data_IF_382773830296
#
_entry.id   IF_382773830296
#
_cell.length_a   1.000
_cell.length_b   1.000
_cell.length_c   1.000
_cell.angle_alpha   90.00
_cell.angle_beta   90.00
_cell.angle_gamma   90.00
#
_symmetry.space_group_name_H-M   'P 1'
#
loop_
_entity.id
_entity.type
_entity.pdbx_description
1 polymer ?
#
# COMPACT_ATOMS: atom_id res chain seq x y z
N UNK A 1 19.55 -16.11 -20.39
CA UNK A 1 19.73 -14.85 -19.39
C UNK A 1 18.39 -14.37 -18.69
N UNK A 2 18.20 -15.15 -18.09
CA UNK A 2 16.51 -14.78 -17.28
C UNK A 2 16.93 -13.17 -16.93
N UNK A 3 16.11 -12.01 -16.96
CA UNK A 3 16.06 -10.88 -16.72
C UNK A 3 15.35 -10.67 -15.69
N UNK A 4 16.28 -9.90 -14.54
CA UNK A 4 16.06 -9.67 -13.53
C UNK A 4 14.27 -9.22 -13.40
N UNK A 5 13.32 -9.70 -12.68
CA UNK A 5 12.16 -8.98 -12.52
C UNK A 5 12.05 -8.03 -12.08
N UNK A 6 11.33 -7.30 -12.83
CA UNK A 6 11.16 -5.32 -12.43
C UNK A 6 12.76 -4.81 -13.32
N UNK A 7 13.13 -5.23 -14.27
CA UNK A 7 14.73 -5.03 -14.84
C UNK A 7 14.24 -3.34 -15.92
N UNK A 8 12.67 -3.62 -16.12
CA UNK A 8 12.59 -2.35 -17.08
C UNK A 8 11.33 -1.06 -16.57
N UNK A 9 10.95 -1.75 -15.45
CA UNK A 9 9.93 -0.48 -14.48
C UNK A 9 9.82 0.42 -14.88
N UNK A 10 11.77 0.92 -14.41
CA UNK A 10 12.47 2.59 -14.90
C UNK A 10 13.00 2.66 -15.59
N UNK A 11 12.22 1.51 -17.29
CA UNK A 11 13.08 1.91 -18.48
C UNK A 11 11.98 3.16 -19.28
N UNK A 12 11.16 3.77 -18.54
CA UNK A 12 10.12 4.85 -18.85
C UNK A 12 8.84 5.11 -18.21
N UNK A 13 8.49 5.89 -17.46
CA UNK A 13 7.45 6.77 -16.89
C UNK A 13 6.13 5.88 -16.74
N UNK A 14 5.50 4.82 -18.13
CA UNK A 14 4.81 3.96 -17.63
C UNK A 14 5.24 2.66 -17.92
N UNK A 15 6.58 2.11 -18.18
CA UNK A 15 6.71 1.44 -17.85
C UNK A 15 6.52 0.08 -16.42
N UNK A 16 5.93 0.71 -15.37
CA UNK A 16 5.24 0.47 -14.43
C UNK A 16 3.86 -0.65 -14.90
N UNK A 17 3.27 0.60 -15.38
CA UNK A 17 2.25 -0.15 -15.70
C UNK A 17 2.11 -1.94 -15.97
N UNK A 18 0.93 -2.23 -15.90
CA UNK A 18 0.46 -4.07 -16.62
C UNK A 18 2.10 -4.92 -15.49
N UNK A 19 3.04 -4.01 -14.54
CA UNK A 19 3.72 -4.82 -14.12
C UNK A 19 3.43 -5.95 -12.85
N UNK A 20 2.32 -5.32 -12.25
CA UNK A 20 2.05 -5.59 -10.93
C UNK A 20 1.94 -7.36 -11.15
N UNK A 21 2.46 -8.54 -10.09
CA UNK A 21 1.96 -9.59 -9.56
C UNK A 21 0.56 -9.88 -9.00
N UNK A 22 0.96 -11.20 -8.52
CA UNK A 22 -0.12 -11.61 -7.81
C UNK A 22 -1.61 -11.26 -7.95
N UNK A 23 -2.50 -11.48 -7.04
CA UNK A 23 -4.40 -11.09 -7.38
C UNK A 23 -4.46 -9.20 -7.83
N UNK A 24 -3.43 -8.17 -7.59
CA UNK A 24 -3.46 -6.77 -7.83
C UNK A 24 -2.73 -7.05 -9.39
N UNK A 25 -2.93 -7.98 -10.21
CA UNK A 25 -2.22 -7.98 -11.21
C UNK A 25 -2.66 -6.94 -12.19
N UNK A 26 -3.93 -6.78 -12.08
CA UNK A 26 -4.87 -6.13 -13.29
C UNK A 26 -4.91 -4.67 -12.74
N UNK A 27 -4.00 -4.19 -12.22
CA UNK A 27 -4.08 -2.59 -11.80
C UNK A 27 -3.49 -1.63 -13.24
N UNK A 28 -4.36 -0.81 -13.31
CA UNK A 28 -3.80 -0.35 -14.31
C UNK A 28 -3.69 1.16 -14.01
N UNK A 29 -3.76 1.32 -12.94
CA UNK A 29 -3.81 2.73 -12.33
C UNK A 29 -4.20 3.96 -13.30
N UNK A 30 -3.51 5.35 -13.72
CA UNK A 30 -3.80 6.03 -14.54
C UNK A 30 -2.69 5.76 -16.29
N UNK A 31 -2.81 4.46 -16.44
CA UNK A 31 -2.59 4.35 -17.66
C UNK A 31 -2.98 5.24 -18.98
N UNK A 32 -4.72 5.31 -18.76
CA UNK A 32 -4.26 5.62 -19.72
C UNK A 32 -5.14 7.43 -19.79
N UNK A 33 -4.63 8.13 -18.33
CA UNK A 33 -5.15 9.54 -18.26
C UNK A 33 -3.54 9.95 -18.66
N UNK A 34 -3.68 11.57 -18.98
CA UNK A 34 -2.69 12.35 -19.02
C UNK A 34 -1.70 12.54 -17.54
N UNK A 35 -0.53 13.29 -17.66
CA UNK A 35 0.23 13.44 -16.63
C UNK A 35 -0.62 14.73 -15.67
N UNK A 36 -0.41 14.58 -14.56
CA UNK A 36 -0.49 15.37 -13.35
C UNK A 36 0.36 15.51 -12.28
N UNK A 37 1.24 17.24 -12.68
CA UNK A 37 2.08 17.28 -12.06
C UNK A 37 2.19 17.86 -10.80
N UNK A 38 2.41 17.66 -9.28
CA UNK A 38 2.47 18.04 -8.26
C UNK A 38 3.64 18.93 -7.81
N UNK A 39 3.56 20.14 -8.09
CA UNK A 39 3.91 21.07 -7.71
C UNK A 39 4.44 22.04 -6.35
N UNK A 40 3.19 21.60 -5.58
CA UNK A 40 3.08 22.22 -4.39
C UNK A 40 2.83 20.79 -3.50
N UNK A 41 3.52 21.35 -2.22
CA UNK A 41 3.42 20.61 -1.23
C UNK A 41 2.33 21.21 0.25
N UNK A 42 1.81 22.04 -0.11
CA UNK A 42 0.10 22.20 0.60
C UNK A 42 -0.83 20.87 0.20
N UNK A 43 -1.40 20.89 1.47
CA UNK A 43 -2.16 19.69 1.43
C UNK A 43 -3.45 19.87 0.74
N UNK A 44 -4.07 20.70 0.09
CA UNK A 44 -4.89 21.38 -1.00
C UNK A 44 -4.75 22.62 -1.91
N UNK A 45 -5.54 23.04 -2.63
CA UNK A 45 -5.26 23.87 -3.95
C UNK A 45 -4.16 23.31 -4.84
N UNK A 46 -4.44 24.80 -5.77
CA UNK A 46 -3.91 23.86 -7.36
C UNK A 46 -2.52 23.23 -6.90
N UNK A 47 -2.40 22.54 -8.02
CA UNK A 47 -0.77 21.49 -8.05
C UNK A 47 -0.53 20.80 -7.02
N UNK A 48 -1.23 20.69 -5.72
CA UNK A 48 -0.99 19.87 -4.52
C UNK A 48 -1.48 18.46 -5.13
N UNK A 49 -0.82 17.46 -4.30
CA UNK A 49 -1.94 16.04 -4.76
C UNK A 49 -2.76 15.73 -4.23
N UNK A 50 -3.77 16.23 -3.58
CA UNK A 50 -4.72 16.21 -3.20
C UNK A 50 -5.68 16.32 -4.29
N UNK A 51 -5.46 17.40 -5.19
CA UNK A 51 -6.41 17.84 -5.98
C UNK A 51 -5.97 17.11 -7.56
N UNK A 52 -4.63 16.33 -7.46
CA UNK A 52 -4.79 15.38 -8.64
C UNK A 52 -5.51 13.91 -7.83
N UNK A 53 -5.23 13.35 -6.79
CA UNK A 53 -6.10 12.64 -6.56
C UNK A 53 -7.77 12.46 -6.94
N UNK A 54 -8.22 13.62 -6.17
CA UNK A 54 -9.71 13.84 -6.32
C UNK A 54 -10.49 13.68 -7.84
N UNK A 55 -9.82 14.14 -8.97
CA UNK A 55 -9.57 14.22 -10.13
C UNK A 55 -10.64 13.05 -10.25
N UNK A 56 -11.60 12.89 -11.68
CA UNK A 56 -12.20 11.84 -11.85
C UNK A 56 -11.54 10.95 -12.67
N UNK A 57 -11.24 11.97 -13.82
CA UNK A 57 -10.58 11.36 -15.11
C UNK A 57 -8.86 10.54 -14.43
N UNK A 58 -9.10 9.54 -15.05
CA UNK A 58 -7.96 8.64 -15.22
C UNK A 58 -6.40 9.91 -15.00
N UNK A 59 -5.69 9.55 -14.36
CA UNK A 59 -4.30 10.51 -13.85
C UNK A 59 -3.30 9.53 -13.50
N UNK A 60 -2.20 9.97 -14.43
CA UNK A 60 -0.69 9.33 -13.71
C UNK A 60 0.08 10.59 -13.43
N UNK A 61 0.11 10.71 -11.95
CA UNK A 61 0.17 11.54 -11.23
C UNK A 61 2.29 11.65 -10.47
N UNK A 62 2.73 12.36 -11.46
CA UNK A 62 4.02 12.64 -10.87
C UNK A 62 4.57 13.89 -9.88
N UNK A 63 5.66 13.93 -9.82
CA UNK A 63 6.14 15.17 -8.19
C UNK A 63 6.88 16.00 -9.55
N UNK A 64 7.29 17.44 -9.05
CA UNK A 64 8.40 18.06 -9.95
C UNK A 64 8.98 18.71 -8.59
N UNK A 65 8.12 18.57 -7.28
CA UNK A 65 9.27 18.94 -6.31
C UNK A 65 9.43 17.89 -4.97
N UNK A 66 9.94 17.60 -4.40
CA UNK A 66 10.70 16.48 -3.08
C UNK A 66 9.68 17.72 -1.88
N UNK A 67 9.90 17.06 -1.19
CA UNK A 67 9.40 17.33 0.53
C UNK A 67 8.33 16.33 1.02
N UNK A 68 7.63 16.93 2.03
CA UNK A 68 6.93 16.50 3.43
C UNK A 68 5.82 17.20 2.92
N UNK A 69 4.56 16.18 2.21
CA UNK A 69 3.27 16.94 2.51
C UNK A 69 2.24 16.45 3.99
N UNK A 70 2.12 17.27 4.81
CA UNK A 70 0.70 17.30 5.74
C UNK A 70 -0.22 17.26 5.42
N UNK A 71 -1.05 16.16 5.59
CA UNK A 71 -2.59 16.07 5.47
C UNK A 71 -2.73 16.44 7.05
N UNK A 72 -3.71 17.35 6.28
CA UNK A 72 -4.47 17.57 7.79
C UNK A 72 -6.29 16.62 7.89
N UNK A 73 -6.26 15.56 7.24
CA UNK A 73 -7.32 14.76 6.56
C UNK A 73 -7.12 13.88 5.61
N UNK A 74 -7.54 12.58 5.82
CA UNK A 74 -7.72 11.71 4.92
C UNK A 74 -7.46 12.08 3.24
N UNK A 75 -6.42 11.83 2.30
CA UNK A 75 -6.05 11.92 0.99
C UNK A 75 -7.02 10.69 0.48
N UNK A 76 -8.51 11.31 -0.20
CA UNK A 76 -9.24 10.29 -1.07
C UNK A 76 -8.42 10.27 -2.49
N UNK A 77 -8.04 9.07 -2.60
CA UNK A 77 -8.02 8.50 -3.82
C UNK A 77 -8.80 7.99 -4.46
N UNK A 78 -9.28 8.92 -6.05
CA UNK A 78 -10.41 8.34 -6.74
C UNK A 78 -9.75 6.75 -7.60
N UNK A 79 -10.81 6.55 -8.60
CA UNK A 79 -10.42 5.34 -9.47
C UNK A 79 -9.45 5.96 -10.22
N UNK A 80 -8.60 5.12 -10.46
CA UNK A 80 -7.80 5.28 -12.25
C UNK A 80 -6.53 6.16 -11.96
N UNK A 81 -5.59 5.87 -11.29
CA UNK A 81 -4.60 6.83 -10.35
C UNK A 81 -3.73 5.79 -10.20
N UNK A 82 -2.02 6.80 -10.66
CA UNK A 82 -1.05 6.10 -10.56
C UNK A 82 -0.30 7.33 -9.61
N UNK A 83 0.03 7.31 -8.43
CA UNK A 83 0.70 8.07 -7.34
C UNK A 83 2.44 7.50 -7.64
N UNK A 84 2.91 8.10 -8.22
CA UNK A 84 4.20 8.10 -9.03
C UNK A 84 5.43 8.86 -8.43
N UNK A 85 6.33 8.53 -7.63
CA UNK A 85 7.36 9.57 -6.66
C UNK A 85 8.48 9.11 -6.99
N UNK A 86 8.87 8.64 -8.03
CA UNK A 86 10.17 7.58 -8.72
C UNK A 86 10.70 9.24 -9.10
N UNK A 87 11.88 9.12 -8.43
CA UNK A 87 12.80 10.68 -9.01
C UNK A 87 12.69 11.58 -7.72
N UNK A 88 11.94 11.23 -7.40
CA UNK A 88 11.74 12.40 -6.08
C UNK A 88 11.75 11.79 -4.28
N UNK A 89 11.49 12.66 -3.49
CA UNK A 89 11.31 12.18 -2.00
C UNK A 89 10.23 12.56 -1.79
N UNK A 90 9.01 11.65 -1.26
CA UNK A 90 7.40 12.43 -1.84
C UNK A 90 7.06 11.59 0.05
N UNK A 91 6.98 12.56 0.65
CA UNK A 91 6.31 11.79 2.79
C UNK A 91 5.47 12.33 2.80
N UNK A 92 4.56 11.48 3.17
CA UNK A 92 3.23 11.88 3.46
C UNK A 92 3.00 11.64 5.02
N UNK A 93 2.69 13.06 5.88
CA UNK A 93 2.49 12.99 7.32
C UNK A 93 0.87 13.32 8.19
N UNK A 94 0.92 13.08 8.81
CA UNK A 94 -0.41 13.73 9.70
C UNK A 94 -1.57 12.44 9.63
N UNK A 95 -2.23 12.64 8.32
CA UNK A 95 -3.21 11.40 8.19
C UNK A 95 -2.50 10.61 6.91
N UNK A 96 -3.23 9.45 6.25
CA UNK A 96 -2.32 8.76 5.41
C UNK A 96 -3.60 8.76 3.79
N UNK A 97 -3.60 7.91 3.21
CA UNK A 97 -4.38 7.30 2.03
C UNK A 97 -5.44 7.22 2.53
N UNK A 98 -6.57 7.07 1.80
CA UNK A 98 -8.49 6.52 2.14
C UNK A 98 -8.05 6.21 0.04
N UNK A 99 -8.37 4.70 -0.30
CA UNK A 99 -9.19 4.14 -0.98
C UNK A 99 -10.14 3.64 -0.82
N UNK A 100 -11.30 4.16 -0.89
CA UNK A 100 -12.70 4.23 -0.67
C UNK A 100 -13.42 4.14 -1.94
N UNK A 101 -14.01 2.58 -2.28
CA UNK A 101 -15.12 2.63 -3.51
C UNK A 101 -14.34 2.91 -4.99
N UNK A 102 -12.84 2.76 -5.01
CA UNK A 102 -12.44 2.83 -6.42
C UNK A 102 -11.91 1.67 -6.45
N UNK A 103 -11.43 1.42 -7.88
CA UNK A 103 -10.60 0.72 -8.59
C UNK A 103 -8.94 0.95 -9.31
N UNK A 104 -8.71 0.35 -9.71
CA UNK A 104 -6.88 0.26 -10.73
C UNK A 104 -6.43 1.66 -9.99
N UNK A 105 -5.78 1.38 -8.76
CA UNK A 105 -4.92 2.82 -8.00
C UNK A 105 -3.52 1.71 -8.23
N UNK A 106 -2.84 2.68 -8.31
CA UNK A 106 -1.28 2.17 -8.34
C UNK A 106 -0.77 3.27 -7.32
N UNK A 107 0.12 2.81 -6.22
CA UNK A 107 0.95 3.93 -5.39
C UNK A 107 2.54 3.59 -5.34
N UNK A 108 3.27 3.94 -5.80
CA UNK A 108 4.62 3.66 -6.20
C UNK A 108 5.42 4.92 -5.49
N UNK A 109 6.23 4.31 -4.75
CA UNK A 109 7.76 5.07 -4.24
C UNK A 109 7.31 6.39 -3.21
N UNK A 110 6.54 5.92 -1.98
CA UNK A 110 6.39 7.15 -1.58
C UNK A 110 6.48 6.50 -0.04
N UNK A 111 7.18 7.53 0.97
CA UNK A 111 6.92 7.47 2.46
C UNK A 111 6.11 7.63 3.34
N UNK A 112 5.53 7.21 4.06
CA UNK A 112 4.93 7.50 5.46
C UNK A 112 5.10 6.93 6.89
N UNK A 113 4.92 8.59 7.07
CA UNK A 113 5.74 8.56 8.18
C UNK A 113 4.62 9.80 9.84
N UNK A 114 4.31 9.60 10.76
CA UNK A 114 4.17 10.13 11.60
C UNK A 114 2.60 11.01 11.34
N UNK A 115 1.46 9.72 11.28
CA UNK A 115 0.13 9.45 11.21
C UNK A 115 -0.04 9.40 13.15
N UNK A 116 -1.01 10.22 13.49
CA UNK A 116 -1.10 10.52 14.78
C UNK A 116 -3.03 10.88 14.77
N UNK A 117 -3.72 10.30 15.89
CA UNK A 117 -4.96 10.24 16.55
C UNK A 117 -5.78 8.36 15.98
N UNK A 118 -7.26 8.93 16.49
CA UNK A 118 -7.83 7.92 16.37
C UNK A 118 -8.25 7.63 15.03
N UNK A 119 -7.70 5.84 15.16
CA UNK A 119 -7.88 4.99 13.53
C UNK A 119 -6.92 5.87 12.58
N UNK A 120 -5.58 6.24 12.69
CA UNK A 120 -4.93 6.98 11.62
C UNK A 120 -4.20 5.63 11.33
N UNK A 121 -4.15 5.35 10.21
CA UNK A 121 -3.38 4.65 9.56
C UNK A 121 -2.72 5.27 7.82
N UNK A 122 -1.48 4.09 7.51
CA UNK A 122 -0.73 4.74 6.22
C UNK A 122 -1.82 4.86 5.21
N UNK A 123 -2.21 3.98 4.84
CA UNK A 123 -2.80 3.27 3.73
C UNK A 123 -4.71 2.66 4.40
N UNK A 124 -5.71 3.19 4.09
CA UNK A 124 -6.82 2.67 4.36
C UNK A 124 -7.18 2.00 2.76
N UNK A 125 -7.73 1.18 2.77
CA UNK A 125 -8.31 0.24 1.51
C UNK A 125 -9.88 -0.37 1.92
N UNK A 126 -10.59 0.64 2.41
CA UNK A 126 -11.95 0.28 2.70
C UNK A 126 -13.06 1.42 2.27
N UNK A 127 -14.65 1.03 1.81
CA UNK A 127 -14.62 -0.34 1.63
C UNK A 127 -14.75 -0.78 0.21
N UNK A 128 -15.15 -2.32 -0.36
CA UNK A 128 -15.21 -2.26 -2.03
C UNK A 128 -14.71 -1.91 -3.02
N UNK A 129 -12.84 -1.73 -2.57
CA UNK A 129 -11.95 -1.58 -3.74
C UNK A 129 -11.15 -3.01 -4.31
N UNK A 130 -10.78 -2.53 -5.28
CA UNK A 130 -10.35 -3.62 -5.97
C UNK A 130 -9.00 -3.31 -6.94
N UNK A 131 -8.65 -4.35 -7.75
CA UNK A 131 -7.39 -3.61 -8.26
C UNK A 131 -6.52 -2.37 -7.85
N UNK A 132 -5.49 -2.99 -6.76
CA UNK A 132 -5.01 -1.82 -6.45
C UNK A 132 -3.15 -2.62 -6.37
N UNK A 133 -2.37 -1.76 -6.46
CA UNK A 133 -0.81 -1.72 -6.26
C UNK A 133 -0.22 -1.02 -5.64
N UNK A 134 -0.19 -1.28 -4.51
CA UNK A 134 1.43 -0.92 -3.39
C UNK A 134 2.74 -1.11 -3.75
N UNK A 135 3.86 -0.62 -4.17
CA UNK A 135 4.82 -0.66 -4.80
C UNK A 135 5.52 0.16 -4.31
N UNK A 136 7.05 -0.20 -3.76
CA UNK A 136 8.70 0.70 -3.49
C UNK A 136 7.84 1.55 -1.83
N UNK A 137 6.90 1.22 -1.42
CA UNK A 137 6.60 1.97 -0.32
C UNK A 137 7.07 1.73 1.03
N UNK A 138 7.64 3.35 1.64
CA UNK A 138 8.58 2.96 3.22
C UNK A 138 7.04 3.70 3.77
N UNK A 139 6.50 2.75 5.20
CA UNK A 139 5.68 2.95 5.83
C UNK A 139 6.11 2.42 7.41
N UNK A 140 6.35 3.91 8.29
CA UNK A 140 6.41 3.93 9.87
C UNK A 140 5.57 4.50 10.88
N UNK A 141 5.77 4.09 11.89
CA UNK A 141 5.08 5.20 12.86
C UNK A 141 3.68 5.73 12.44
N UNK A 142 2.52 4.83 12.67
CA UNK A 142 1.35 5.56 12.60
C UNK A 142 0.53 5.02 14.33
N UNK A 143 -0.46 5.69 14.29
CA UNK A 143 -1.29 5.74 15.51
C UNK A 143 -2.21 4.61 15.58
N UNK A 144 -2.24 3.93 14.74
CA UNK A 144 -3.14 2.25 14.58
C UNK A 144 -2.27 1.86 13.50
N UNK A 145 -2.94 1.44 12.08
CA UNK A 145 -1.91 0.58 11.24
C UNK A 145 -0.85 1.51 10.00
N UNK A 146 -0.52 0.74 9.57
CA UNK A 146 0.06 0.74 8.08
C UNK A 146 -0.41 1.01 7.08
N UNK A 147 -1.46 -0.31 7.16
CA UNK A 147 -1.95 -0.65 5.84
C UNK A 147 -3.14 -1.95 6.12
N UNK A 148 -4.48 -1.20 5.77
CA UNK A 148 -5.71 -1.58 6.37
C UNK A 148 -6.62 -2.22 5.08
N UNK A 149 -6.75 -3.57 4.60
CA UNK A 149 -7.53 -3.95 3.71
C UNK A 149 -8.78 -4.46 4.51
N UNK A 150 -9.50 -4.11 4.33
CA UNK A 150 -11.21 -4.46 4.84
C UNK A 150 -12.28 -4.39 4.22
N UNK A 151 -13.53 -5.24 4.63
CA UNK A 151 -15.05 -4.11 3.82
C UNK A 151 -15.05 -4.65 2.49
N UNK A 152 -14.73 -6.18 2.14
CA UNK A 152 -14.96 -6.68 1.03
C UNK A 152 -14.07 -5.92 -0.25
N UNK A 153 -13.02 -5.01 0.17
CA UNK A 153 -11.61 -4.47 -0.28
C UNK A 153 -10.62 -6.06 -0.82
N UNK A 154 -10.62 -6.22 -2.84
CA UNK A 154 -10.07 -7.64 -2.95
C UNK A 154 -8.99 -7.21 -4.49
N UNK A 155 -8.12 -8.08 -4.76
CA UNK A 155 -7.01 -8.13 -5.80
C UNK A 155 -6.31 -7.08 -5.43
N UNK A 156 -5.39 -7.07 -4.53
CA UNK A 156 -4.55 -6.28 -4.07
C UNK A 156 -2.96 -6.44 -3.95
N UNK A 157 -2.20 -6.06 -4.37
CA UNK A 157 -0.94 -6.74 -4.46
C UNK A 157 0.40 -5.46 -3.57
N UNK A 158 0.47 -6.16 -2.59
CA UNK A 158 2.05 -5.42 -1.63
C UNK A 158 3.54 -6.00 -2.14
N UNK A 159 3.83 -4.88 -2.86
CA UNK A 159 5.56 -5.61 -3.24
C UNK A 159 6.27 -4.76 -2.76
N UNK A 160 7.55 -5.11 -2.71
CA UNK A 160 9.04 -4.17 -2.83
C UNK A 160 8.44 -3.26 -1.50
N UNK A 161 7.66 -3.19 -0.46
CA UNK A 161 7.32 -1.76 0.77
C UNK A 161 8.25 -2.68 1.91
N UNK A 162 9.30 -0.97 2.72
CA UNK A 162 9.34 -1.47 3.80
C UNK A 162 8.70 -0.93 4.84
N UNK A 163 8.65 -1.99 6.16
CA UNK A 163 7.31 -2.07 7.10
C UNK A 163 8.81 -1.75 8.41
N UNK A 164 8.80 -0.65 8.84
CA UNK A 164 9.27 -0.66 10.26
C UNK A 164 8.87 0.41 11.57
N UNK A 165 9.72 -0.02 12.82
CA UNK A 165 8.94 0.92 13.63
C UNK A 165 7.77 1.03 13.79
N UNK A 166 7.02 -0.12 14.33
CA UNK A 166 5.43 -0.01 14.28
C UNK A 166 4.87 -0.97 15.03
N UNK A 167 3.55 -0.87 15.77
CA UNK A 167 2.91 -1.85 16.25
C UNK A 167 2.34 -3.05 15.42
N UNK A 168 0.57 -2.21 14.70
CA UNK A 168 0.30 -3.15 13.90
C UNK A 168 0.20 -3.23 12.67
N UNK A 169 1.18 -3.52 12.00
CA UNK A 169 1.77 -3.36 10.48
C UNK A 169 0.66 -3.96 9.49
N UNK A 170 -0.08 -4.13 9.47
CA UNK A 170 -1.47 -4.73 7.97
C UNK A 170 -2.34 -6.04 8.76
N UNK A 171 -3.55 -5.18 8.78
CA UNK A 171 -4.72 -5.46 8.92
C UNK A 171 -5.39 -6.29 7.73
N UNK A 172 -6.16 -7.55 7.21
CA UNK A 172 -6.66 -8.13 6.26
C UNK A 172 -8.06 -8.56 7.11
N UNK A 173 -9.16 -8.05 6.75
CA UNK A 173 -10.20 -8.41 7.76
C UNK A 173 -10.53 -7.67 8.97
N UNK A 174 -11.34 -6.91 9.03
CA UNK A 174 -11.16 -6.46 10.81
C UNK A 174 -11.85 -7.26 11.70
N UNK A 175 -13.38 -7.70 11.22
CA UNK A 175 -14.48 -7.78 11.96
C UNK A 175 -14.47 -9.30 11.38
N UNK A 176 -14.48 -10.33 13.02
CA UNK A 176 -14.93 -11.83 12.67
C UNK A 176 -15.98 -11.90 12.51
N UNK A 177 -17.11 -11.03 12.30
CA UNK A 177 -18.42 -11.85 11.93
C UNK A 177 -18.86 -10.96 10.48
N UNK A 178 -18.10 -10.67 9.89
CA UNK A 178 -18.29 -9.49 8.64
C UNK A 178 -17.28 -10.75 7.50
N UNK A 179 -18.84 -12.03 7.23
CA UNK A 179 -18.58 -13.12 6.28
C UNK A 179 -18.67 -11.92 5.06
N UNK A 180 -18.42 -11.11 4.24
CA UNK A 180 -18.18 -10.49 2.92
C UNK A 180 -16.95 -10.71 2.72
N UNK A 181 -16.30 -10.72 3.78
CA UNK A 181 -14.31 -10.60 3.65
C UNK A 181 -13.81 -12.08 3.19
N UNK A 182 -14.96 -13.06 2.91
CA UNK A 182 -14.62 -13.67 1.82
C UNK A 182 -14.02 -13.68 0.74
N UNK A 183 -14.45 -12.61 0.13
CA UNK A 183 -13.76 -12.28 -1.23
C UNK A 183 -12.44 -11.64 -1.21
N UNK A 184 -12.24 -11.41 -0.22
CA UNK A 184 -10.43 -10.79 0.09
C UNK A 184 -9.52 -11.30 -0.41
N UNK A 185 -8.79 -10.83 -1.05
CA UNK A 185 -7.43 -11.44 -1.95
C UNK A 185 -6.16 -10.65 -2.26
N UNK A 186 -5.33 -10.93 -1.28
CA UNK A 186 -4.24 -9.88 -0.70
C UNK A 186 -2.65 -10.60 -1.74
N UNK A 187 -1.40 -10.27 -2.44
CA UNK A 187 -0.55 -10.63 -2.34
C UNK A 187 0.17 -9.99 -2.10
N UNK A 188 1.61 -10.35 -0.90
CA UNK A 188 2.91 -9.50 -0.85
C UNK A 188 4.02 -10.04 -0.50
N UNK A 189 5.08 -9.58 -1.69
CA UNK A 189 5.92 -10.50 -1.60
C UNK A 189 6.89 -9.41 -1.61
N UNK A 190 8.26 -9.79 -1.56
CA UNK A 190 9.79 -8.88 -1.78
C UNK A 190 9.43 -8.02 -0.44
N UNK A 191 8.47 -7.36 0.25
CA UNK A 191 8.74 -7.05 1.29
C UNK A 191 9.39 -7.41 2.71
N UNK A 192 10.28 -5.88 2.85
CA UNK A 192 11.07 -5.76 4.50
C UNK A 192 10.31 -5.35 5.76
N UNK A 193 10.16 -6.09 6.25
CA UNK A 193 9.58 -5.93 7.79
C UNK A 193 10.65 -6.11 9.11
N UNK A 194 10.98 -4.83 9.32
CA UNK A 194 12.09 -4.59 10.52
C UNK A 194 11.68 -3.70 11.61
N UNK A 195 11.51 -4.77 13.10
CA UNK A 195 11.44 -3.93 14.13
C UNK A 195 9.70 -3.83 14.29
N UNK A 196 8.78 -4.27 13.43
CA UNK A 196 7.75 -4.56 13.88
C UNK A 196 6.88 -5.50 14.61
N UNK A 197 5.83 -4.64 15.44
CA UNK A 197 5.57 -5.90 16.55
C UNK A 197 4.79 -6.97 16.05
N UNK A 198 3.75 -6.57 15.79
CA UNK A 198 2.43 -7.49 14.93
C UNK A 198 1.76 -7.11 13.86
N UNK A 199 1.22 -8.60 13.19
CA UNK A 199 0.48 -7.96 12.03
C UNK A 199 1.14 -8.30 10.73
N UNK A 200 2.10 -9.31 10.32
CA UNK A 200 2.73 -9.23 9.05
C UNK A 200 2.58 -10.81 8.30
N UNK A 201 0.84 -10.42 7.87
CA UNK A 201 -0.20 -9.73 8.26
C UNK A 201 -1.22 -10.39 9.46
N UNK A 202 -1.96 -9.73 9.68
CA UNK A 202 -2.99 -10.48 10.49
C UNK A 202 -4.39 -10.32 9.53
N UNK A 203 -4.92 -12.09 9.12
CA UNK A 203 -5.50 -11.95 8.38
C UNK A 203 -7.38 -13.05 8.91
N UNK A 204 -8.53 -12.72 8.31
CA UNK A 204 -9.24 -12.77 8.68
C UNK A 204 -10.31 -13.02 6.93
N UNK A 205 -11.15 -14.04 7.19
CA UNK A 205 -11.92 -14.95 5.93
C UNK A 205 -10.98 -14.70 4.70
N UNK A 206 -10.30 -13.79 4.30
CA UNK A 206 -9.81 -13.62 2.77
C UNK A 206 -8.55 -14.78 2.65
N UNK A 207 -7.99 -14.71 1.53
CA UNK A 207 -6.92 -15.52 0.68
C UNK A 207 -5.27 -14.48 1.01
N UNK A 208 -4.74 -14.68 1.36
CA UNK A 208 -3.29 -14.22 1.25
C UNK A 208 -2.13 -15.23 0.74
N UNK A 209 -1.47 -14.61 -0.17
CA UNK A 209 -0.37 -14.99 -0.71
C UNK A 209 0.57 -14.37 -0.37
N UNK A 210 1.58 -14.80 0.61
CA UNK A 210 3.14 -14.44 0.57
C UNK A 210 4.07 -14.78 0.24
N UNK A 211 4.72 -14.21 -0.35
CA UNK A 211 6.21 -15.05 -0.61
C UNK A 211 7.42 -13.55 -0.37
N UNK A 212 8.87 -14.58 -0.45
CA UNK A 212 10.17 -14.13 -0.44
C UNK A 212 9.96 -12.61 0.43
N UNK A 213 9.08 -12.35 1.30
CA UNK A 213 9.22 -11.29 2.17
C UNK A 213 10.43 -11.41 3.16
N UNK A 214 11.24 -10.32 3.77
CA UNK A 214 12.53 -10.86 4.50
C UNK A 214 11.30 -9.98 6.05
N UNK A 215 11.42 -11.07 7.41
CA UNK A 215 10.99 -10.12 8.48
C UNK A 215 11.79 -10.49 9.77
N UNK A 216 12.39 -9.31 10.19
CA UNK A 216 13.48 -9.45 11.62
C UNK A 216 12.76 -8.46 12.54
N UNK A 217 13.34 -8.65 13.78
CA UNK A 217 12.55 -8.32 15.50
C UNK A 217 11.36 -7.99 15.30
N UNK A 218 11.02 -8.86 15.19
CA UNK A 218 9.53 -8.28 15.36
C UNK A 218 9.24 -8.35 17.16
N UNK A 219 8.08 -8.42 17.77
CA UNK A 219 7.71 -8.05 18.78
C UNK A 219 6.61 -9.58 19.80
N UNK A 220 6.24 -9.75 18.63
CA UNK A 220 4.43 -10.68 19.25
C UNK A 220 4.36 -11.63 18.58
N UNK A 221 3.97 -11.39 17.03
CA UNK A 221 4.18 -12.75 16.49
C UNK A 221 4.17 -11.87 14.82
N UNK A 222 4.68 -12.91 13.99
CA UNK A 222 4.48 -12.42 12.48
C UNK A 222 3.41 -12.35 11.54
N UNK A 223 3.16 -13.70 11.20
CA UNK A 223 1.79 -13.83 10.23
C UNK A 223 0.95 -14.57 11.57
N UNK A 224 -0.47 -13.97 11.47
CA UNK A 224 -1.50 -14.86 12.18
C UNK A 224 -2.85 -14.71 11.50
N UNK A 225 -3.19 -15.42 11.00
CA UNK A 225 -3.90 -16.39 10.50
C UNK A 225 -5.47 -16.92 11.48
N UNK A 226 -6.91 -16.43 11.18
CA UNK A 226 -7.53 -16.19 12.04
C UNK A 226 -8.82 -16.65 11.77
N UNK A 227 -9.96 -16.41 11.58
CA UNK A 227 -11.50 -16.81 11.37
C UNK A 227 -11.53 -17.17 9.52
N UNK A 228 -11.72 -18.71 9.22
CA UNK A 228 -11.70 -18.85 7.92
C UNK A 228 -10.56 -18.18 6.84
N UNK A 229 -9.16 -18.21 7.37
CA UNK A 229 -8.53 -17.04 6.94
C UNK A 229 -7.85 -18.63 5.60
N UNK A 230 -6.94 -18.26 4.50
CA UNK A 230 -6.28 -19.01 4.17
C UNK A 230 -5.16 -18.35 3.35
N UNK A 231 -4.03 -18.85 4.04
CA UNK A 231 -2.43 -18.24 3.30
C UNK A 231 -1.83 -18.74 2.90
N UNK A 232 -0.81 -18.94 1.71
CA UNK A 232 -0.09 -19.54 1.32
C UNK A 232 1.11 -18.96 1.66
N UNK A 233 1.92 -19.48 2.23
CA UNK A 233 3.39 -18.62 2.77
C UNK A 233 4.48 -19.54 2.00
N UNK A 234 4.99 -19.05 1.10
CA UNK A 234 6.32 -19.69 0.50
C UNK A 234 7.34 -18.47 0.46
N UNK A 235 9.29 -19.57 0.89
CA UNK A 235 10.52 -19.02 1.03
C UNK A 235 10.06 -17.62 1.51
N UNK A 236 9.36 -17.15 2.48
CA UNK A 236 9.96 -16.42 3.92
C UNK A 236 10.86 -16.19 4.45
N UNK A 237 11.77 -15.47 4.60
CA UNK A 237 13.11 -15.58 5.67
C UNK A 237 12.55 -14.75 7.04
N UNK A 238 11.82 -15.55 8.07
CA UNK A 238 12.16 -14.86 9.46
C UNK A 238 13.19 -14.92 10.21
N UNK A 239 13.59 -14.46 10.78
CA UNK A 239 14.62 -14.18 11.60
C UNK A 239 14.00 -13.31 13.05
N UNK A 240 14.28 -14.49 14.32
CA UNK A 240 13.94 -13.94 15.65
C UNK A 240 15.46 -13.92 16.61
N UNK A 241 15.76 -12.63 17.29
CA UNK A 241 17.20 -13.03 17.86
C UNK A 241 16.33 -13.96 19.33
N UNK A 242 16.34 -14.68 19.11
CA UNK A 242 16.29 -15.69 20.93
C UNK A 242 17.45 -15.04 22.12
N UNK A 243 16.68 -13.84 22.27
CA UNK A 243 17.89 -13.26 23.72
C UNK A 243 17.35 -14.22 24.92
#
# INVERSE_FOLDING_TARGET
MESLPYSDVDCSLRALAGRAEGFGRFSLGGLHGPLYFVTSLNDDGPGSLREGCRKKEPLWIVFEVSGTIHLSSYLNVSSYKTIDGRGHRIKLTGKGLRLKECEHVIICNLEFEGGRGHDVDGIQIKPNSKHIWIDRCSLRDYDDGLIDITRQSTDITVSRCYFAQHDKTMLIGADPTHIGDRCIRVTIHHCFFDGTRQRQPRLRFGKVHLYNNYTRNWGIYAVCASVESQALVSSNMPSAFVS
#
